data_IF_615961791362
#
_entry.id   IF_615961791362
#
_cell.length_a   1.000
_cell.length_b   1.000
_cell.length_c   1.000
_cell.angle_alpha   90.00
_cell.angle_beta   90.00
_cell.angle_gamma   90.00
#
_symmetry.space_group_name_H-M   'P 1'
#
loop_
_entity.id
_entity.type
_entity.pdbx_description
1 polymer ?
#
# COMPACT_ATOMS: atom_id res chain seq x y z
N UNK A 1 1.27 -25.82 -27.01
CA UNK A 1 1.10 -24.44 -26.58
C UNK A 1 1.26 -24.42 -25.15
N UNK A 2 0.81 -25.15 -24.50
CA UNK A 2 1.04 -25.58 -23.19
C UNK A 2 1.94 -26.20 -22.43
N UNK A 3 3.27 -25.80 -22.86
CA UNK A 3 4.52 -26.46 -22.49
C UNK A 3 4.87 -25.23 -21.12
N UNK A 4 4.89 -25.96 -19.67
CA UNK A 4 4.97 -25.17 -18.58
C UNK A 4 6.52 -24.00 -19.04
N UNK A 5 7.90 -24.71 -18.96
CA UNK A 5 9.04 -24.15 -20.13
C UNK A 5 9.02 -22.76 -20.57
N UNK A 6 8.05 -22.85 -21.76
CA UNK A 6 7.71 -21.63 -22.25
C UNK A 6 7.36 -20.54 -21.81
N UNK A 7 6.02 -21.04 -20.99
CA UNK A 7 5.32 -19.92 -19.94
C UNK A 7 5.83 -19.21 -19.09
N UNK A 8 6.91 -19.39 -18.47
CA UNK A 8 7.70 -19.60 -17.71
C UNK A 8 8.97 -18.42 -18.24
N UNK A 9 9.11 -19.06 -19.31
CA UNK A 9 10.51 -18.28 -19.99
C UNK A 9 9.98 -16.86 -20.05
N UNK A 10 8.42 -16.91 -20.85
CA UNK A 10 7.81 -15.84 -21.51
C UNK A 10 7.75 -14.21 -20.08
N UNK A 11 6.92 -15.41 -18.93
CA UNK A 11 6.54 -14.38 -17.74
C UNK A 11 7.77 -14.02 -16.92
N UNK A 12 9.22 -14.64 -17.39
CA UNK A 12 10.19 -14.07 -16.58
C UNK A 12 10.95 -12.86 -17.60
N UNK A 13 10.66 -13.22 -18.60
CA UNK A 13 11.18 -11.83 -19.75
C UNK A 13 10.16 -10.70 -19.91
N UNK A 14 8.85 -11.12 -19.84
CA UNK A 14 7.66 -9.51 -19.55
C UNK A 14 8.29 -9.28 -17.85
N UNK A 15 8.74 -9.61 -17.06
CA UNK A 15 8.75 -9.36 -15.79
C UNK A 15 10.17 -8.60 -15.98
N UNK A 16 10.82 -9.00 -16.11
CA UNK A 16 12.94 -8.41 -16.81
C UNK A 16 12.12 -7.01 -17.38
N UNK A 17 11.74 -6.92 -18.33
CA UNK A 17 10.95 -5.79 -19.48
C UNK A 17 10.49 -4.92 -18.47
N UNK A 18 9.64 -5.31 -17.69
CA UNK A 18 8.78 -4.32 -17.10
C UNK A 18 9.67 -3.38 -16.28
N UNK A 19 10.53 -4.30 -15.41
CA UNK A 19 11.04 -3.80 -14.46
C UNK A 19 12.68 -2.87 -15.30
N UNK A 20 13.23 -3.22 -16.13
CA UNK A 20 14.05 -2.95 -16.94
C UNK A 20 14.23 -1.86 -17.81
N UNK A 21 12.89 -2.35 -18.79
CA UNK A 21 13.28 -1.37 -20.08
C UNK A 21 11.94 -0.25 -20.25
N UNK A 22 11.29 -1.06 -19.67
CA UNK A 22 9.40 -0.55 -20.00
C UNK A 22 8.91 -0.13 -18.55
N UNK A 23 9.86 1.10 -17.80
CA UNK A 23 9.66 1.28 -16.90
C UNK A 23 10.13 3.20 -16.62
N UNK A 24 9.19 3.94 -15.96
CA UNK A 24 9.26 5.14 -15.97
C UNK A 24 10.39 5.86 -16.00
N UNK A 25 11.60 5.34 -15.38
CA UNK A 25 12.91 6.05 -15.22
C UNK A 25 14.45 5.72 -16.52
N UNK A 26 13.66 4.32 -17.00
CA UNK A 26 14.39 4.31 -18.48
C UNK A 26 13.60 5.52 -19.56
N UNK A 27 12.20 5.26 -19.53
CA UNK A 27 11.41 5.91 -20.74
C UNK A 27 11.39 7.48 -20.41
N UNK A 28 11.51 8.02 -19.53
CA UNK A 28 10.97 9.36 -18.61
C UNK A 28 12.32 10.21 -19.95
N UNK A 29 13.81 9.83 -20.20
CA UNK A 29 14.54 10.55 -21.13
C UNK A 29 13.88 10.28 -22.58
N UNK A 30 13.71 9.98 -23.09
CA UNK A 30 12.84 9.68 -24.24
C UNK A 30 11.33 10.62 -24.66
N UNK A 31 10.50 9.82 -23.48
CA UNK A 31 9.00 10.94 -23.76
C UNK A 31 9.67 12.51 -23.69
N UNK A 32 10.65 12.94 -22.48
CA UNK A 32 10.46 14.44 -22.58
C UNK A 32 11.78 14.50 -24.32
N UNK A 33 12.25 13.98 -24.82
CA UNK A 33 13.05 14.13 -26.07
C UNK A 33 12.21 14.01 -27.36
N UNK A 34 11.29 13.20 -27.25
CA UNK A 34 10.10 13.09 -27.90
C UNK A 34 9.06 14.20 -28.29
N UNK A 35 8.56 14.88 -26.96
CA UNK A 35 7.67 15.73 -26.69
C UNK A 35 8.46 16.93 -27.13
N UNK A 36 9.87 17.25 -26.63
CA UNK A 36 10.45 18.32 -27.54
C UNK A 36 10.23 18.55 -28.88
N UNK A 37 10.79 17.26 -29.14
CA UNK A 37 10.71 17.70 -30.71
C UNK A 37 8.90 17.40 -31.41
N UNK A 38 8.00 17.07 -30.93
CA UNK A 38 6.64 17.01 -31.67
C UNK A 38 5.91 17.76 -30.86
N UNK A 39 6.06 18.45 -29.96
CA UNK A 39 5.29 19.76 -29.33
C UNK A 39 3.92 19.19 -28.67
N UNK A 40 4.15 18.03 -27.54
CA UNK A 40 3.12 17.08 -26.81
C UNK A 40 4.17 16.77 -25.64
N UNK A 41 2.94 17.02 -24.30
CA UNK A 41 3.59 17.05 -23.24
C UNK A 41 3.92 15.19 -22.94
N UNK A 42 5.19 14.90 -23.26
CA UNK A 42 5.72 13.23 -22.80
C UNK A 42 4.70 12.75 -21.05
N UNK A 43 4.54 13.35 -20.70
CA UNK A 43 3.23 12.62 -19.40
C UNK A 43 2.51 12.24 -19.89
N UNK A 44 1.60 12.40 -21.19
CA UNK A 44 0.64 11.06 -21.19
C UNK A 44 1.31 9.97 -21.63
N UNK A 45 2.55 10.10 -22.20
CA UNK A 45 3.15 8.86 -22.78
C UNK A 45 3.93 7.51 -21.87
N UNK A 46 4.29 8.20 -20.19
CA UNK A 46 4.46 7.80 -18.91
C UNK A 46 3.15 7.42 -18.30
N UNK A 47 2.18 8.03 -18.22
CA UNK A 47 0.91 7.61 -17.65
C UNK A 47 0.52 6.36 -18.16
N UNK A 48 0.47 6.40 -19.61
CA UNK A 48 -0.02 5.39 -20.34
C UNK A 48 0.94 3.95 -20.34
N UNK A 49 2.25 4.17 -20.03
CA UNK A 49 3.18 3.05 -19.93
C UNK A 49 2.94 2.61 -18.40
N UNK A 50 2.87 3.39 -17.32
CA UNK A 50 2.86 2.80 -16.12
C UNK A 50 1.33 2.40 -15.79
N UNK A 51 0.35 2.51 -16.36
CA UNK A 51 -1.11 1.74 -16.60
C UNK A 51 -0.54 0.44 -16.98
N UNK A 52 0.30 -0.01 -18.30
CA UNK A 52 0.17 -0.99 -18.95
C UNK A 52 1.22 -2.03 -17.86
N UNK A 53 1.77 -1.25 -17.85
CA UNK A 53 3.34 -1.96 -17.13
C UNK A 53 2.19 -2.22 -15.15
N UNK A 54 1.85 -1.28 -14.68
CA UNK A 54 0.83 -2.02 -14.04
C UNK A 54 0.03 -3.22 -14.27
N UNK A 55 -0.56 -3.52 -15.31
CA UNK A 55 -1.81 -4.25 -15.58
C UNK A 55 -0.76 -5.57 -15.92
N UNK A 56 0.09 -5.42 -16.88
CA UNK A 56 1.19 -6.50 -17.11
C UNK A 56 1.62 -7.71 -15.76
N UNK A 57 1.84 -6.65 -14.56
CA UNK A 57 2.53 -6.91 -13.32
C UNK A 57 1.54 -7.60 -12.63
N UNK A 58 0.31 -7.13 -13.03
CA UNK A 58 -0.75 -7.72 -11.76
C UNK A 58 -1.55 -8.69 -12.63
N UNK A 59 -1.09 -9.11 -14.12
CA UNK A 59 -0.76 -10.99 -14.04
C UNK A 59 -0.12 -11.81 -14.14
N UNK A 60 1.07 -11.41 -13.78
CA UNK A 60 2.63 -12.67 -12.95
C UNK A 60 1.77 -13.06 -11.91
N UNK A 61 1.80 -14.46 -12.13
CA UNK A 61 1.61 -15.24 -10.70
C UNK A 61 2.59 -14.36 -9.33
N UNK A 62 2.05 -14.49 -8.56
CA UNK A 62 2.64 -14.07 -7.16
C UNK A 62 4.10 -14.59 -6.89
N UNK A 63 5.27 -14.10 -6.90
CA UNK A 63 6.84 -14.21 -6.59
C UNK A 63 6.46 -14.50 -5.52
N UNK A 64 7.33 -16.24 -5.20
CA UNK A 64 7.36 -16.82 -3.94
C UNK A 64 9.10 -17.22 -3.24
N UNK A 65 8.92 -16.30 -2.56
CA UNK A 65 10.27 -16.32 -1.89
C UNK A 65 10.64 -18.07 -1.88
N UNK A 66 12.01 -18.40 -2.32
CA UNK A 66 12.13 -19.78 -2.05
C UNK A 66 13.18 -19.65 -0.87
N UNK A 67 13.67 -20.69 -0.70
CA UNK A 67 14.14 -21.06 0.58
C UNK A 67 15.17 -22.49 0.51
N UNK A 68 16.94 -22.24 0.38
CA UNK A 68 17.92 -23.01 0.43
C UNK A 68 18.38 -23.24 2.19
N UNK A 69 18.07 -24.47 2.61
CA UNK A 69 18.12 -24.61 4.01
C UNK A 69 19.31 -23.77 4.86
N UNK A 70 19.32 -22.85 5.47
CA UNK A 70 20.55 -22.68 6.15
C UNK A 70 19.81 -20.86 6.93
N UNK A 71 19.13 -20.63 6.44
CA UNK A 71 19.22 -18.58 6.61
C UNK A 71 17.58 -18.31 7.21
N UNK A 72 17.78 -18.57 8.78
CA UNK A 72 16.23 -18.13 9.19
C UNK A 72 16.00 -16.42 9.00
N UNK A 73 15.09 -16.33 8.30
CA UNK A 73 14.83 -14.92 7.78
C UNK A 73 14.32 -14.48 6.50
N UNK A 74 14.12 -15.22 5.39
CA UNK A 74 14.18 -14.30 3.93
C UNK A 74 13.15 -13.75 3.78
N UNK A 75 11.87 -13.44 4.73
CA UNK A 75 10.93 -12.54 4.65
C UNK A 75 11.01 -11.60 6.16
N UNK A 76 11.16 -10.23 5.28
CA UNK A 76 11.43 -8.87 6.71
C UNK A 76 9.66 -8.49 6.90
N UNK A 77 9.59 -8.56 7.78
CA UNK A 77 8.10 -7.77 8.45
C UNK A 77 8.38 -6.22 8.59
N UNK A 78 8.26 -5.06 7.49
CA UNK A 78 7.87 -3.86 8.02
C UNK A 78 6.88 -3.20 8.15
N UNK A 79 7.02 -2.44 9.54
CA UNK A 79 5.97 -1.46 9.85
C UNK A 79 5.95 0.29 8.91
N UNK A 80 5.21 -0.09 8.04
CA UNK A 80 5.20 1.19 7.09
C UNK A 80 4.38 2.50 8.33
N UNK A 81 3.38 2.19 8.54
CA UNK A 81 2.68 3.21 9.64
C UNK A 81 2.26 2.57 10.95
N UNK A 82 3.54 3.01 11.86
CA UNK A 82 3.35 2.49 13.63
C UNK A 82 2.51 3.24 14.22
N UNK A 83 2.32 2.71 15.56
CA UNK A 83 1.34 2.90 16.91
C UNK A 83 2.22 3.56 17.63
N UNK A 84 2.04 4.94 17.45
CA UNK A 84 1.68 5.97 16.54
C UNK A 84 2.14 6.47 15.44
N UNK A 85 1.27 6.60 14.41
CA UNK A 85 1.71 7.06 13.22
C UNK A 85 1.15 8.74 12.71
N UNK A 86 2.01 9.56 12.37
CA UNK A 86 1.78 10.93 11.99
C UNK A 86 0.23 10.93 10.94
N UNK A 87 -0.28 11.80 11.56
CA UNK A 87 -1.78 11.88 10.51
C UNK A 87 -2.28 13.52 10.43
N UNK A 88 -3.01 13.48 9.28
CA UNK A 88 -3.44 15.08 8.87
C UNK A 88 -4.70 14.72 8.89
N UNK A 89 -5.72 15.51 9.36
CA UNK A 89 -7.21 14.98 9.75
C UNK A 89 -7.65 16.38 8.99
N UNK A 90 -9.32 16.15 8.50
CA UNK A 90 -10.28 17.37 8.22
C UNK A 90 -11.75 16.61 8.67
N UNK A 91 -12.25 17.44 9.23
CA UNK A 91 -13.48 16.81 9.59
C UNK A 91 -14.52 17.83 8.37
N UNK A 92 -14.75 17.14 7.42
CA UNK A 92 -15.46 18.19 5.99
C UNK A 92 -16.73 18.79 6.45
N UNK A 93 -16.45 19.89 5.68
CA UNK A 93 -17.52 20.98 5.58
C UNK A 93 -17.70 21.87 4.62
N UNK A 94 -19.30 22.19 4.54
CA UNK A 94 -18.61 23.28 3.24
C UNK A 94 -18.33 24.83 3.29
N UNK A 95 -18.07 24.70 4.87
CA UNK A 95 -17.02 26.06 5.20
C UNK A 95 -15.57 25.71 5.01
N UNK A 96 -15.02 25.01 5.15
CA UNK A 96 -13.66 24.82 4.70
C UNK A 96 -13.72 23.84 3.52
N UNK A 97 -14.39 23.77 2.68
CA UNK A 97 -14.24 23.13 1.09
C UNK A 97 -14.03 22.01 1.68
N UNK A 98 -14.75 21.01 2.25
CA UNK A 98 -14.20 19.25 2.63
C UNK A 98 -15.02 18.70 2.12
N UNK A 99 -16.37 19.46 1.33
CA UNK A 99 -17.06 18.70 0.99
C UNK A 99 -17.19 18.79 -0.90
N UNK A 100 -16.40 19.36 -1.37
CA UNK A 100 -15.50 19.81 -2.78
C UNK A 100 -14.71 18.80 -3.18
N UNK A 101 -13.62 18.30 -1.99
CA UNK A 101 -12.54 17.63 -2.13
C UNK A 101 -12.39 16.19 -2.73
N UNK A 102 -13.97 15.25 -3.08
CA UNK A 102 -14.32 14.21 -3.90
C UNK A 102 -13.32 13.33 -3.29
N UNK A 103 -12.28 13.12 -4.23
CA UNK A 103 -11.09 11.22 -3.91
C UNK A 103 -10.09 12.46 -4.43
N UNK A 104 -9.92 13.86 -4.73
CA UNK A 104 -8.60 14.41 -4.31
C UNK A 104 -7.52 13.99 -3.51
N UNK A 105 -8.34 14.46 -2.16
CA UNK A 105 -7.54 14.53 -1.18
C UNK A 105 -7.22 12.80 -0.42
N UNK A 106 -7.26 11.57 -1.08
CA UNK A 106 -6.75 10.40 -1.57
C UNK A 106 -5.57 10.45 -1.75
N UNK A 107 -5.03 11.07 -3.30
CA UNK A 107 -4.29 10.91 -3.63
C UNK A 107 -2.75 11.59 -3.21
N UNK A 108 -1.48 11.22 -3.31
CA UNK A 108 -0.12 11.15 -3.20
C UNK A 108 0.25 13.18 -3.72
N UNK A 109 -0.80 13.37 -4.61
CA UNK A 109 -0.97 14.99 -4.97
C UNK A 109 -1.19 16.01 -4.45
N UNK A 110 -2.53 15.38 -3.58
CA UNK A 110 -2.99 16.60 -2.83
C UNK A 110 -2.20 17.24 -1.73
N UNK A 111 -2.31 18.56 -1.30
CA UNK A 111 -1.53 19.56 -0.69
C UNK A 111 -2.67 19.62 0.47
N UNK A 112 -2.57 19.45 1.34
CA UNK A 112 -2.99 19.71 2.66
C UNK A 112 -3.59 21.23 2.96
N UNK A 113 -4.32 21.67 3.18
CA UNK A 113 -4.98 23.50 3.60
C UNK A 113 -4.07 23.31 5.20
N UNK A 114 -4.67 24.83 5.24
CA UNK A 114 -4.67 25.13 7.03
C UNK A 114 -5.75 24.52 7.97
N UNK A 115 -6.71 24.11 7.22
CA UNK A 115 -7.56 23.53 8.06
C UNK A 115 -7.44 21.99 8.63
N UNK A 116 -6.83 21.55 7.85
CA UNK A 116 -5.98 19.71 8.25
C UNK A 116 -5.76 20.18 9.48
N UNK A 117 -5.98 19.28 10.70
CA UNK A 117 -5.03 19.13 11.70
C UNK A 117 -4.11 18.08 11.96
N UNK A 118 -2.98 18.43 12.55
CA UNK A 118 -1.89 17.47 12.14
C UNK A 118 -1.89 17.26 13.55
N UNK A 119 -1.18 15.52 13.80
CA UNK A 119 -1.53 14.80 14.77
C UNK A 119 -1.13 13.89 15.01
N UNK A 120 -1.27 12.74 15.72
CA UNK A 120 -0.94 11.04 15.70
C UNK A 120 -2.41 10.29 15.39
N UNK A 121 -1.92 9.34 15.28
CA UNK A 121 -2.89 8.09 14.97
C UNK A 121 -3.80 7.76 16.40
N UNK A 122 -4.88 7.49 16.41
CA UNK A 122 -5.89 7.46 17.76
C UNK A 122 -6.25 8.52 17.59
N UNK A 123 -7.16 8.60 16.46
CA UNK A 123 -8.07 9.63 16.15
C UNK A 123 -9.63 9.18 17.04
N UNK A 124 -10.18 10.26 17.41
CA UNK A 124 -11.41 9.93 17.88
C UNK A 124 -12.00 11.09 19.26
N UNK A 125 -13.31 10.68 20.11
CA UNK A 125 -13.50 11.76 20.81
C UNK A 125 -14.50 10.29 21.65
N UNK A 126 -14.96 10.47 23.12
CA UNK A 126 -15.95 10.23 24.00
C UNK A 126 -16.46 10.93 24.79
N UNK A 127 -17.35 11.63 24.39
CA UNK A 127 -18.29 12.83 25.72
C UNK A 127 -18.27 11.86 26.83
N UNK A 128 -18.44 10.54 26.92
CA UNK A 128 -18.65 9.92 28.51
C UNK A 128 -17.09 8.99 28.35
N UNK A 129 -15.90 9.11 28.72
CA UNK A 129 -14.98 8.61 28.41
C UNK A 129 -15.41 7.02 29.22
N UNK A 130 -14.45 5.94 28.68
CA UNK A 130 -14.70 4.57 28.80
C UNK A 130 -13.58 3.93 28.08
N UNK A 131 -13.72 3.72 26.97
CA UNK A 131 -13.55 2.38 26.11
C UNK A 131 -11.98 2.76 25.20
N UNK A 132 -12.17 4.11 24.75
CA UNK A 132 -11.41 4.74 23.77
C UNK A 132 -10.44 5.28 24.25
N UNK A 133 -10.77 6.22 25.79
CA UNK A 133 -9.98 7.04 26.54
C UNK A 133 -8.29 6.99 26.17
N UNK A 134 -8.02 5.66 26.31
CA UNK A 134 -6.41 5.23 26.36
C UNK A 134 -5.86 4.97 24.80
N UNK A 135 -6.63 5.17 23.98
CA UNK A 135 -6.22 5.05 22.96
C UNK A 135 -6.29 6.50 21.69
N UNK A 136 -7.15 7.13 22.22
CA UNK A 136 -7.44 8.77 21.97
C UNK A 136 -5.93 9.85 21.96
N UNK A 137 -5.06 9.74 20.73
CA UNK A 137 -3.88 10.96 21.29
C UNK A 137 -4.32 11.84 20.60
N UNK A 138 -5.47 12.60 19.43
CA UNK A 138 -6.04 13.01 18.73
C UNK A 138 -7.40 13.09 18.83
N UNK A 139 -7.86 14.34 19.86
CA UNK A 139 -8.99 14.37 20.13
C UNK A 139 -9.41 15.18 19.32
N UNK A 140 -10.97 14.52 18.09
CA UNK A 140 -11.44 15.48 17.73
C UNK A 140 -13.06 15.88 18.05
N UNK A 141 -13.13 16.15 19.31
CA UNK A 141 -15.15 15.88 19.96
C UNK A 141 -15.27 17.59 19.49
N UNK A 142 -14.29 18.48 19.36
CA UNK A 142 -14.96 20.06 19.66
C UNK A 142 -15.15 20.30 17.65
N UNK A 143 -14.68 19.50 17.19
CA UNK A 143 -14.42 19.49 15.85
C UNK A 143 -15.51 18.41 15.04
N UNK A 144 -15.65 17.36 15.18
CA UNK A 144 -16.71 16.55 14.91
C UNK A 144 -18.00 16.15 15.42
N UNK A 145 -18.23 15.85 17.04
CA UNK A 145 -19.29 16.44 17.41
C UNK A 145 -20.42 17.36 17.13
N UNK A 146 -21.39 16.86 16.86
CA UNK A 146 -22.56 17.54 15.97
C UNK A 146 -22.13 18.22 14.75
N UNK A 147 -21.37 17.96 14.57
CA UNK A 147 -20.80 18.85 12.61
C UNK A 147 -21.02 17.89 11.96
N UNK A 148 -20.53 16.51 12.11
CA UNK A 148 -20.51 15.94 11.06
C UNK A 148 -19.60 14.49 11.22
N UNK A 149 -20.84 13.19 11.04
CA UNK A 149 -20.55 12.08 11.15
C UNK A 149 -19.51 10.93 10.61
N UNK A 150 -18.36 11.94 9.53
CA UNK A 150 -17.12 11.32 8.75
C UNK A 150 -16.24 12.42 9.39
N UNK A 151 -15.07 12.00 9.33
CA UNK A 151 -13.47 12.50 8.95
C UNK A 151 -12.68 12.27 7.61
N UNK A 152 -11.91 12.87 7.30
CA UNK A 152 -10.78 12.41 6.28
C UNK A 152 -9.10 12.56 6.93
N UNK A 153 -8.85 11.25 7.15
CA UNK A 153 -7.43 11.16 7.39
C UNK A 153 -6.46 10.27 6.53
N UNK A 154 -5.20 11.37 6.71
CA UNK A 154 -4.28 10.76 5.09
C UNK A 154 -2.60 10.85 6.46
N UNK A 155 -2.38 9.21 6.06
CA UNK A 155 -1.25 8.99 6.61
C UNK A 155 0.01 8.87 5.52
N UNK A 156 0.98 10.08 5.58
CA UNK A 156 1.88 9.82 4.62
C UNK A 156 2.88 8.42 4.94
N UNK A 157 3.73 7.63 3.97
CA UNK A 157 4.45 6.43 4.15
C UNK A 157 5.79 6.83 3.58
N UNK A 158 6.57 5.73 3.86
CA UNK A 158 7.93 6.11 2.18
C UNK A 158 8.01 3.87 2.37
N UNK A 159 8.16 4.04 1.04
CA UNK A 159 8.11 2.40 0.94
C UNK A 159 9.79 2.62 -0.37
N UNK A 160 10.60 1.97 -0.09
CA UNK A 160 12.44 2.25 -0.70
C UNK A 160 11.82 1.46 -2.22
N UNK A 161 11.60 -0.31 -1.86
CA UNK A 161 11.42 -0.93 -3.12
C UNK A 161 10.00 -1.53 -2.85
N UNK A 162 8.86 -1.57 -3.81
CA UNK A 162 8.05 -1.78 -3.79
C UNK A 162 7.64 -3.11 -4.90
N UNK A 163 8.64 -3.73 -5.44
CA UNK A 163 8.69 -5.10 -6.04
C UNK A 163 8.56 -5.87 -5.19
N UNK A 164 9.29 -5.79 -3.45
CA UNK A 164 9.99 -6.48 -2.55
C UNK A 164 8.70 -6.96 -2.09
N UNK A 165 7.78 -6.29 -1.69
CA UNK A 165 6.33 -6.53 -0.99
C UNK A 165 5.69 -7.52 -1.27
N UNK A 166 5.66 -8.50 -0.75
CA UNK A 166 4.90 -9.90 -0.98
C UNK A 166 3.74 -9.51 -0.12
N UNK A 167 3.37 -9.42 0.67
CA UNK A 167 2.15 -8.91 1.63
C UNK A 167 2.03 -7.94 2.14
N UNK A 168 0.58 -6.90 2.21
CA UNK A 168 0.51 -6.09 2.75
C UNK A 168 -0.72 -6.29 3.73
N UNK A 169 -0.87 -5.03 4.41
CA UNK A 169 -1.62 -5.78 5.93
C UNK A 169 -2.52 -4.33 6.55
N UNK A 170 -3.68 -3.76 6.35
CA UNK A 170 -3.51 -2.61 7.03
C UNK A 170 -4.37 -3.55 8.18
N UNK A 171 -4.22 -3.21 9.77
CA UNK A 171 -4.40 -3.26 10.96
C UNK A 171 -5.54 -1.93 11.63
N UNK A 172 -6.87 -1.97 11.24
CA UNK A 172 -7.71 -0.99 12.18
C UNK A 172 -8.13 -1.35 13.49
N UNK A 173 -7.94 -0.43 14.63
CA UNK A 173 -8.95 -0.31 15.65
C UNK A 173 -10.08 1.06 14.85
N UNK A 174 -10.94 0.68 15.50
CA UNK A 174 -12.32 1.21 14.80
C UNK A 174 -13.51 1.45 15.12
N UNK A 175 -14.21 2.30 15.67
CA UNK A 175 -15.67 2.34 16.08
C UNK A 175 -16.87 1.52 15.31
N UNK A 176 -17.48 2.69 14.09
CA UNK A 176 -18.58 2.04 13.36
C UNK A 176 -18.34 2.10 12.17
N UNK A 177 -17.58 2.56 11.63
CA UNK A 177 -17.14 1.90 10.11
C UNK A 177 -15.85 3.50 9.38
N UNK A 178 -15.47 2.59 8.32
CA UNK A 178 -14.54 3.81 6.99
C UNK A 178 -14.90 2.77 5.98
N UNK A 179 -14.00 3.83 5.41
CA UNK A 179 -13.51 3.64 3.67
C UNK A 179 -11.86 4.07 4.05
N UNK A 180 -11.09 2.88 3.26
CA UNK A 180 -9.83 2.81 3.15
C UNK A 180 -9.17 3.32 1.43
N UNK A 181 -8.45 4.35 1.40
CA UNK A 181 -7.51 4.72 0.20
C UNK A 181 -6.20 3.97 0.40
N UNK A 182 -5.92 3.62 -1.45
CA UNK A 182 -4.02 3.25 -0.96
C UNK A 182 -3.72 4.55 -2.48
N UNK A 183 -2.81 5.54 -2.12
CA UNK A 183 -2.62 6.16 -3.66
C UNK A 183 -3.91 6.74 -4.12
N UNK A 184 -4.95 6.97 -3.48
CA UNK A 184 -6.32 7.20 -4.31
C UNK A 184 -7.22 6.52 -5.27
N UNK A 185 -7.06 5.09 -4.62
CA UNK A 185 -7.72 3.62 -5.21
C UNK A 185 -8.33 3.60 -3.83
N UNK A 186 -9.72 2.98 -4.10
CA UNK A 186 -10.51 1.99 -2.46
C UNK A 186 -9.93 1.06 -2.38
N UNK A 187 -9.17 0.60 -1.13
CA UNK A 187 -8.34 -0.57 -1.20
C UNK A 187 -9.83 -1.56 -0.09
N UNK A 188 -10.37 -1.12 1.21
CA UNK A 188 -11.41 -1.66 1.92
C UNK A 188 -12.13 -0.19 2.46
N UNK A 189 -13.55 -1.38 3.24
CA UNK A 189 -14.58 -0.38 3.92
C UNK A 189 -15.14 -1.66 4.67
N UNK A 190 -15.34 -0.78 5.98
CA UNK A 190 -16.20 -1.80 6.72
C UNK A 190 -17.20 -0.84 7.22
N UNK A 191 -18.83 -1.10 7.38
CA UNK A 191 -19.79 -0.52 7.37
C UNK A 191 -20.34 1.02 6.50
N UNK A 192 -19.53 1.04 5.62
CA UNK A 192 -19.62 2.27 4.65
C UNK A 192 -20.65 2.38 3.88
N UNK A 193 -21.70 3.19 3.96
CA UNK A 193 -22.85 3.39 2.62
C UNK A 193 -22.15 2.80 1.26
N UNK A 194 -23.26 2.40 0.43
CA UNK A 194 -23.19 2.17 -1.06
C UNK A 194 -22.31 3.48 -1.86
N UNK A 195 -23.11 4.49 -1.79
CA UNK A 195 -22.62 5.68 -2.07
C UNK A 195 -22.13 6.38 -1.03
N UNK A 196 -20.53 6.80 -0.94
CA UNK A 196 -19.85 7.35 -0.26
C UNK A 196 -19.81 9.13 -0.60
N UNK A 197 -19.96 9.86 0.33
CA UNK A 197 -19.72 11.02 0.79
C UNK A 197 -19.40 11.63 1.86
N UNK A 198 -18.85 13.08 1.69
CA UNK A 198 -18.17 13.98 2.54
C UNK A 198 -19.03 14.09 4.29
N UNK A 199 -20.37 13.84 3.52
CA UNK A 199 -21.31 13.53 5.06
C UNK A 199 -21.70 12.49 5.33
N UNK A 200 -21.05 11.28 4.77
CA UNK A 200 -21.52 10.07 5.57
C UNK A 200 -21.51 9.41 6.46
N UNK A 201 -22.46 8.05 6.84
CA UNK A 201 -22.32 7.77 8.19
C UNK A 201 -22.14 6.54 7.94
N UNK A 202 -21.72 5.66 8.93
CA UNK A 202 -21.64 4.24 8.90
C UNK A 202 -22.84 3.57 8.81
N UNK A 203 -23.11 2.64 8.39
CA UNK A 203 -24.46 2.04 7.98
C UNK A 203 -24.71 1.46 9.10
N UNK A 204 -24.10 0.25 10.02
CA UNK A 204 -23.97 0.08 11.15
C UNK A 204 -23.14 0.28 12.33
N UNK A 205 -23.35 0.16 13.58
CA UNK A 205 -22.10 0.00 14.74
C UNK A 205 -21.78 -1.02 14.67
N UNK A 206 -20.56 -0.97 15.56
CA UNK A 206 -19.62 -1.87 15.83
C UNK A 206 -19.86 -2.00 17.31
N UNK A 207 -19.57 -3.42 17.98
CA UNK A 207 -19.04 -3.46 20.05
C UNK A 207 -17.93 -2.35 20.21
N UNK A 208 -17.82 -1.72 21.16
CA UNK A 208 -16.91 -1.07 21.24
C UNK A 208 -15.96 -1.90 21.65
N UNK A 209 -16.11 -3.39 22.56
CA UNK A 209 -15.17 -4.38 23.08
C UNK A 209 -14.42 -4.55 21.80
N UNK A 210 -14.66 -4.52 20.48
CA UNK A 210 -14.12 -5.00 19.25
C UNK A 210 -13.43 -4.15 18.41
N UNK A 211 -14.20 -2.43 18.60
CA UNK A 211 -13.51 -1.50 18.10
C UNK A 211 -11.74 -1.42 18.82
N UNK A 212 -12.04 -1.32 20.06
CA UNK A 212 -10.27 -1.36 20.09
C UNK A 212 -9.29 -2.26 20.23
N UNK A 213 -9.39 -3.39 19.27
CA UNK A 213 -9.14 -4.59 18.97
C UNK A 213 -8.79 -4.82 17.31
N UNK A 214 -7.43 -4.46 16.92
CA UNK A 214 -7.35 -4.82 15.42
C UNK A 214 -7.75 -5.46 15.00
N UNK A 215 -8.43 -5.09 13.23
CA UNK A 215 -8.81 -5.99 12.94
C UNK A 215 -7.85 -5.82 11.56
N UNK A 216 -7.38 -7.01 11.14
CA UNK A 216 -6.24 -7.33 10.68
C UNK A 216 -7.05 -7.70 8.47
N UNK A 217 -6.42 -6.59 7.97
CA UNK A 217 -7.27 -6.37 6.33
C UNK A 217 -6.31 -6.76 5.63
N UNK A 218 -6.31 -7.75 4.61
CA UNK A 218 -5.58 -7.94 3.92
C UNK A 218 -5.42 -7.18 2.23
N UNK A 219 -4.69 -6.16 2.04
CA UNK A 219 -4.65 -5.26 1.15
C UNK A 219 -3.71 -5.84 0.05
N UNK A 220 -2.94 -7.15 0.44
CA UNK A 220 -2.03 -7.63 -0.53
C UNK A 220 -2.61 -7.88 -2.47
N UNK A 221 -3.42 -7.86 -2.66
CA UNK A 221 -3.78 -7.29 -3.96
C UNK A 221 -3.72 -5.62 -4.55
N UNK A 222 -3.59 -5.53 -3.90
CA UNK A 222 -3.45 -3.77 -4.04
C UNK A 222 -2.00 -2.94 -4.39
N UNK A 223 -0.95 -3.89 -3.29
CA UNK A 223 0.19 -3.70 -3.31
C UNK A 223 0.54 -2.97 -4.36
N UNK A 224 0.34 -3.13 -5.99
CA UNK A 224 0.48 -3.03 -6.82
C UNK A 224 0.31 -1.20 -7.03
N UNK A 225 0.23 -0.91 -6.45
CA UNK A 225 -0.34 0.75 -5.99
C UNK A 225 0.77 1.22 -5.36
N UNK A 226 1.37 0.72 -4.61
CA UNK A 226 2.27 1.38 -4.25
C UNK A 226 3.42 2.18 -5.03
N UNK A 227 3.88 2.80 -4.75
CA UNK A 227 5.28 3.57 -5.18
C UNK A 227 6.41 3.72 -4.33
N UNK A 228 7.68 3.77 -5.11
CA UNK A 228 8.69 3.74 -5.06
C UNK A 228 9.00 5.64 -4.63
N UNK A 229 8.71 5.80 -3.04
CA UNK A 229 9.39 6.92 -2.15
C UNK A 229 7.88 7.32 -1.11
N UNK A 230 7.27 8.09 -1.76
CA UNK A 230 6.35 8.88 -0.78
C UNK A 230 4.46 8.06 -1.80
N UNK A 231 4.00 7.38 -0.21
CA UNK A 231 3.01 7.17 -0.36
C UNK A 231 1.63 7.60 0.56
N UNK A 232 0.58 7.62 0.69
CA UNK A 232 -0.69 8.06 1.72
C UNK A 232 -1.62 6.90 1.34
N UNK A 233 -1.63 6.39 2.94
CA UNK A 233 -2.88 5.61 3.01
C UNK A 233 -3.95 7.13 3.61
N UNK A 234 -4.95 6.89 2.61
CA UNK A 234 -6.35 7.80 3.31
C UNK A 234 -7.53 7.00 3.98
N UNK A 235 -8.18 7.42 5.34
CA UNK A 235 -9.28 6.98 5.76
C UNK A 235 -10.20 7.95 5.89
N UNK A 236 -11.54 7.45 5.38
CA UNK A 236 -12.46 8.12 5.72
C UNK A 236 -13.40 7.64 6.95
N UNK A 237 -13.17 7.99 8.00
CA UNK A 237 -13.93 7.77 9.45
C UNK A 237 -15.38 7.65 9.18
N UNK A 238 -15.60 6.74 9.50
CA UNK A 238 -17.79 6.92 9.98
C UNK A 238 -18.19 6.76 11.13
N UNK A 239 -18.83 7.84 11.78
CA UNK A 239 -19.56 7.34 12.58
C UNK A 239 -21.08 7.23 12.80
N UNK A 240 -21.91 6.70 13.23
CA UNK A 240 -23.33 6.56 13.25
C UNK A 240 -24.11 7.45 12.93
N UNK A 241 -23.62 8.82 13.45
CA UNK A 241 -24.13 10.18 13.05
C UNK A 241 -23.32 10.89 13.76
N UNK A 242 -23.76 12.75 13.49
CA UNK A 242 -22.99 13.35 13.44
C UNK A 242 -22.69 13.64 15.44
N UNK A 243 -24.13 13.07 16.06
CA UNK A 243 -24.29 13.14 17.39
C UNK A 243 -24.14 11.98 18.30
N UNK A 244 -23.20 11.02 17.64
CA UNK A 244 -22.99 9.90 18.03
C UNK A 244 -21.84 10.27 19.51
N UNK A 245 -22.05 9.52 20.60
CA UNK A 245 -21.08 9.90 21.50
C UNK A 245 -19.78 9.71 21.82
N UNK A 246 -19.50 8.71 20.64
CA UNK A 246 -17.76 8.33 20.52
C UNK A 246 -17.60 7.84 19.00
N UNK A 247 -16.10 7.71 18.84
CA UNK A 247 -15.68 7.57 17.82
C UNK A 247 -14.19 7.46 18.03
N UNK A 248 -13.76 6.19 17.21
CA UNK A 248 -12.12 5.46 16.82
C UNK A 248 -12.18 5.41 15.45
N UNK A 249 -10.64 6.00 15.39
CA UNK A 249 -9.93 6.19 13.71
C UNK A 249 -8.48 5.43 14.48
N UNK A 250 -8.10 4.29 14.11
CA UNK A 250 -6.51 4.07 14.69
C UNK A 250 -5.92 3.21 13.67
N UNK A 251 -5.15 3.49 12.32
CA UNK A 251 -4.78 2.70 11.40
C UNK A 251 -3.46 2.10 11.47
N UNK A 252 -2.61 1.09 11.59
CA UNK A 252 -1.68 0.96 11.29
C UNK A 252 -1.22 0.13 10.40
N UNK A 253 -0.42 0.11 9.53
CA UNK A 253 0.24 -0.47 8.29
C UNK A 253 1.43 -1.18 7.85
N UNK A 254 1.34 -2.79 7.76
CA UNK A 254 2.43 -3.63 7.73
C UNK A 254 2.70 -4.06 6.44
N UNK A 255 3.76 -3.79 5.83
CA UNK A 255 4.02 -4.86 4.87
C UNK A 255 5.39 -6.20 5.34
N UNK A 256 4.83 -7.26 4.33
CA UNK A 256 6.20 -7.89 4.54
C UNK A 256 6.96 -7.97 2.72
N UNK A 257 8.07 -8.28 3.28
CA UNK A 257 9.02 -8.34 1.83
C UNK A 257 9.92 -8.91 1.66
N UNK A 258 9.78 -9.91 0.89
CA UNK A 258 11.15 -11.03 0.57
C UNK A 258 11.72 -9.93 -0.09
N UNK A 259 13.17 -10.31 0.88
CA UNK A 259 14.61 -9.36 0.96
C UNK A 259 15.01 -9.71 -0.81
N UNK A 260 15.09 -8.38 -2.00
CA UNK A 260 15.90 -8.55 -2.75
C UNK A 260 17.43 -9.30 -2.63
N UNK A 261 17.46 -10.13 -1.87
CA UNK A 261 18.81 -10.51 -1.68
C UNK A 261 19.75 -10.28 -3.16
N UNK A 262 21.04 -9.62 -3.10
CA UNK A 262 21.46 -10.21 -4.23
C UNK A 262 21.87 -11.93 -4.29
N UNK A 263 21.27 -12.19 -5.51
CA UNK A 263 21.07 -13.67 -5.98
C UNK A 263 21.87 -14.68 -5.09
N UNK A 264 21.33 -15.39 -4.11
CA UNK A 264 21.95 -15.85 -3.18
C UNK A 264 23.24 -16.54 -3.43
N UNK A 265 24.32 -16.16 -3.42
CA UNK A 265 25.32 -16.72 -3.76
C UNK A 265 25.99 -18.02 -2.81
N UNK A 266 25.64 -19.14 -3.33
CA UNK A 266 25.85 -20.37 -2.65
C UNK A 266 27.01 -21.14 -3.04
N UNK A 267 28.31 -20.64 -2.36
CA UNK A 267 29.61 -21.87 -2.41
C UNK A 267 29.66 -22.89 -1.75
N UNK A 268 29.52 -24.03 -2.14
CA UNK A 268 29.50 -25.07 -1.38
C UNK A 268 30.85 -25.98 -2.02
N UNK A 269 31.50 -27.06 -1.46
CA UNK A 269 32.30 -28.20 -2.04
C UNK A 269 31.45 -29.37 -1.96
N UNK A 270 30.62 -29.20 -1.96
CA UNK A 270 29.65 -30.45 -1.71
C UNK A 270 29.62 -30.95 -3.46
N UNK A 271 29.63 -32.49 -3.64
CA UNK A 271 29.61 -32.63 -5.13
C UNK A 271 28.23 -33.09 -5.18
N UNK A 272 27.21 -32.71 -4.42
CA UNK A 272 25.86 -32.76 -5.40
C UNK A 272 25.30 -31.40 -4.28
N UNK A 273 24.52 -30.73 -4.59
CA UNK A 273 23.46 -29.81 -4.25
C UNK A 273 22.34 -30.49 -4.67
N UNK A 274 21.22 -30.33 -3.92
CA UNK A 274 19.64 -31.07 -4.13
C UNK A 274 19.44 -29.76 -3.41
N UNK A 275 18.62 -28.93 -4.36
CA UNK A 275 17.28 -27.70 -4.29
C UNK A 275 15.99 -28.45 -4.29
N UNK A 276 15.11 -27.84 -2.55
CA UNK A 276 14.13 -28.72 -2.59
C UNK A 276 13.18 -27.32 -2.41
N UNK A 277 11.98 -27.60 -3.13
CA UNK A 277 11.11 -26.55 -3.17
C UNK A 277 9.82 -26.93 -3.97
N UNK A 278 8.60 -26.41 -3.84
CA UNK A 278 7.72 -25.95 -4.94
C UNK A 278 7.53 -25.18 -5.56
N UNK A 279 8.11 -24.35 -5.75
CA UNK A 279 8.38 -23.13 -6.77
C UNK A 279 9.49 -23.06 -7.87
N UNK A 280 9.43 -21.58 -8.28
CA UNK A 280 11.15 -21.59 -9.19
C UNK A 280 11.89 -20.99 -8.82
N UNK A 281 13.28 -21.44 -9.60
CA UNK A 281 14.68 -21.13 -9.21
C UNK A 281 15.33 -20.57 -10.22
N UNK A 282 15.50 -19.04 -10.36
CA UNK A 282 16.34 -18.89 -11.72
C UNK A 282 17.79 -18.88 -11.38
N UNK A 283 18.61 -19.70 -11.81
CA UNK A 283 19.77 -20.36 -11.87
C UNK A 283 20.64 -19.30 -12.84
N UNK A 284 21.11 -18.00 -12.25
CA UNK A 284 21.69 -17.41 -13.30
C UNK A 284 23.29 -17.46 -13.84
N UNK A 285 23.61 -18.17 -12.85
CA UNK A 285 25.18 -18.66 -12.92
C UNK A 285 25.34 -20.20 -11.80
N UNK A 286 26.45 -21.15 -12.38
CA UNK A 286 26.89 -22.28 -11.69
C UNK A 286 28.53 -21.69 -11.99
N UNK A 287 29.42 -21.98 -11.00
CA UNK A 287 30.72 -21.46 -10.82
C UNK A 287 31.14 -23.16 -10.39
N UNK A 288 32.17 -23.52 -10.98
CA UNK A 288 32.83 -24.90 -10.44
C UNK A 288 34.49 -24.55 -10.16
N UNK A 289 34.90 -24.25 -9.09
CA UNK A 289 36.44 -24.09 -8.96
C UNK A 289 36.83 -22.73 -9.52
N UNK A 290 35.69 -21.69 -9.18
CA UNK A 290 36.00 -20.15 -9.61
C UNK A 290 36.59 -19.89 -11.26
N UNK A 291 36.26 -20.08 -11.95
CA UNK A 291 35.73 -20.21 -13.45
C UNK A 291 34.54 -20.46 -13.79
N UNK A 292 34.23 -19.15 -14.77
CA UNK A 292 32.90 -19.23 -14.74
C UNK A 292 32.30 -20.08 -16.60
N UNK A 293 32.13 -21.16 -16.15
CA UNK A 293 31.49 -22.20 -17.37
C UNK A 293 29.95 -21.77 -17.81
N UNK A 294 29.90 -20.79 -19.05
CA UNK A 294 28.22 -20.37 -19.29
C UNK A 294 27.80 -21.53 -19.79
N UNK A 295 26.81 -22.02 -18.88
CA UNK A 295 25.65 -22.77 -19.34
C UNK A 295 25.67 -23.04 -20.96
N UNK A 296 25.45 -24.01 -21.98
CA UNK A 296 24.78 -23.84 -23.25
C UNK A 296 22.97 -23.61 -22.33
N UNK A 297 22.91 -22.63 -23.99
CA UNK A 297 21.76 -21.90 -23.91
C UNK A 297 20.21 -22.93 -24.33
#
# INVERSE_FOLDING_TARGET
LNLPQYEHLFLGQLDHLMNTVFNRDYLSRWALHLGSVHGFSGASLLNSMDSRSRYVISKLPPRIPFMIGGNEDLITETTLLDDPAEVAVLVPTTENGGDQLGIEWTTTQFVETADWIQGTTGVGFETSPSTFASLIQLDVLETMFGQNGSIYMRLPFEVDNTADVIQLTLNMRFDDGFVAYLNGERVAAFNAPSDIAWNSVASASRLNSDAVKPLAIDLTKYRHLLVPGQNVLAIQGLNRSANHSDALFYPTLVARSAADLPIPEYSTNERQVTLQGSGWVDVKEIRLGGTSLSLPV
#
